data_IF_303350097998
#
_entry.id   IF_303350097998
#
_cell.length_a   1.000
_cell.length_b   1.000
_cell.length_c   1.000
_cell.angle_alpha   90.00
_cell.angle_beta   90.00
_cell.angle_gamma   90.00
#
_symmetry.space_group_name_H-M   'P 1'
#
loop_
_entity.id
_entity.type
_entity.pdbx_description
1 polymer ?
#
# COMPACT_ATOMS: atom_id res chain seq x y z
N UNK A 1 10.54 33.59 -3.13
CA UNK A 1 10.84 34.99 -2.11
C UNK A 1 9.86 34.47 -1.12
N UNK A 2 8.60 34.28 -2.22
CA UNK A 2 7.03 33.74 -1.57
C UNK A 2 7.47 33.04 -0.17
N UNK A 3 8.19 31.86 -0.29
CA UNK A 3 7.76 31.26 0.54
C UNK A 3 9.00 31.41 1.87
N UNK A 4 9.74 32.49 1.70
CA UNK A 4 10.42 32.49 2.73
C UNK A 4 10.03 33.28 3.87
N UNK A 5 9.25 34.54 3.53
CA UNK A 5 8.28 35.59 3.72
C UNK A 5 6.69 35.05 4.74
N UNK A 6 6.50 33.93 4.12
CA UNK A 6 5.39 33.33 5.13
C UNK A 6 6.34 32.23 6.15
N UNK A 7 7.23 31.65 6.14
CA UNK A 7 7.97 31.29 7.47
C UNK A 7 8.51 32.41 8.33
N UNK A 8 9.18 33.53 7.89
CA UNK A 8 9.16 34.34 8.87
C UNK A 8 8.29 34.97 9.64
N UNK A 9 7.21 34.80 8.96
CA UNK A 9 5.98 35.28 9.65
C UNK A 9 5.58 34.36 10.82
N UNK A 10 5.60 33.29 10.65
CA UNK A 10 5.17 32.05 11.26
C UNK A 10 5.64 31.40 12.21
N UNK A 11 7.35 31.97 12.07
CA UNK A 11 8.38 31.62 12.88
C UNK A 11 8.24 32.90 13.61
N UNK A 12 7.36 33.93 13.47
CA UNK A 12 7.43 35.07 15.00
C UNK A 12 6.45 34.81 15.75
N UNK A 13 5.31 33.73 15.07
CA UNK A 13 4.05 33.92 16.19
C UNK A 13 4.82 32.78 17.06
N UNK A 14 4.83 33.23 18.37
CA UNK A 14 5.25 32.00 19.31
C UNK A 14 4.62 31.62 20.20
N UNK A 15 2.82 31.73 19.88
CA UNK A 15 1.94 30.75 20.72
C UNK A 15 1.58 29.53 19.70
N UNK A 16 1.69 29.14 17.98
CA UNK A 16 1.74 28.68 17.24
C UNK A 16 2.75 27.55 17.84
N UNK A 17 4.10 28.56 17.76
CA UNK A 17 5.24 27.49 17.85
C UNK A 17 5.35 26.53 18.81
N UNK A 18 4.52 27.34 20.10
CA UNK A 18 5.09 26.28 21.78
C UNK A 18 3.71 25.50 21.53
N UNK A 19 1.97 25.92 21.24
CA UNK A 19 1.03 24.55 20.40
C UNK A 19 1.55 23.86 19.78
N UNK A 20 2.52 23.86 18.65
CA UNK A 20 2.66 22.83 17.55
C UNK A 20 4.14 21.92 18.32
N UNK A 21 5.20 22.34 19.12
CA UNK A 21 5.92 21.36 19.95
C UNK A 21 5.21 20.68 20.89
N UNK A 22 4.20 20.60 21.09
CA UNK A 22 3.16 19.50 22.36
C UNK A 22 2.53 18.65 21.41
N UNK A 23 2.05 18.97 20.08
CA UNK A 23 1.37 18.67 19.25
C UNK A 23 1.18 16.83 19.24
N UNK A 24 2.27 16.59 19.03
CA UNK A 24 3.37 14.80 19.13
C UNK A 24 2.30 13.84 20.45
N UNK A 25 2.95 15.07 21.50
CA UNK A 25 2.35 14.07 22.50
C UNK A 25 0.99 14.16 23.18
N UNK A 26 0.44 15.29 22.54
CA UNK A 26 -1.07 15.73 22.76
C UNK A 26 -2.07 15.22 22.11
N UNK A 27 -1.59 14.84 20.69
CA UNK A 27 -2.58 14.73 19.69
C UNK A 27 -2.27 13.61 18.43
N UNK A 28 -0.69 13.63 18.41
CA UNK A 28 -0.48 12.31 17.60
C UNK A 28 -0.70 10.86 18.40
N UNK A 29 0.65 11.00 19.18
CA UNK A 29 0.59 9.96 19.87
C UNK A 29 -0.89 9.19 20.77
N UNK A 30 -1.79 9.98 21.04
CA UNK A 30 -3.11 9.86 21.62
C UNK A 30 -4.12 8.55 20.80
N UNK A 31 -4.32 9.51 19.91
CA UNK A 31 -4.59 8.86 18.20
C UNK A 31 -3.93 7.72 17.73
N UNK A 32 -2.94 8.06 17.84
CA UNK A 32 -2.13 6.90 17.02
C UNK A 32 -2.82 5.35 18.10
N UNK A 33 -2.67 6.08 19.35
CA UNK A 33 -2.98 4.64 19.76
C UNK A 33 -4.32 4.51 20.15
N UNK A 34 -5.53 5.11 19.75
CA UNK A 34 -6.85 4.41 19.74
C UNK A 34 -6.72 4.22 18.53
N UNK A 35 -6.37 4.36 17.20
CA UNK A 35 -6.35 3.77 16.31
C UNK A 35 -5.33 2.63 15.43
N UNK A 36 -4.59 2.09 16.33
CA UNK A 36 -3.59 1.52 16.05
C UNK A 36 -3.91 -0.16 15.54
N UNK A 37 -4.77 -0.67 16.22
CA UNK A 37 -5.32 -1.86 16.23
C UNK A 37 -6.70 -2.31 14.60
N UNK A 38 -6.82 -0.90 14.52
CA UNK A 38 -8.07 -1.10 13.10
C UNK A 38 -6.94 -1.11 12.17
N UNK A 39 -6.00 -0.35 11.90
CA UNK A 39 -4.90 -0.79 10.56
C UNK A 39 -4.22 -1.44 11.58
N UNK A 40 -3.22 -2.24 12.70
CA UNK A 40 -1.87 -3.10 12.16
C UNK A 40 -2.58 -4.49 12.67
N UNK A 41 -3.98 -4.35 13.21
CA UNK A 41 -4.35 -6.16 13.53
C UNK A 41 -5.59 -6.56 12.01
N UNK A 42 -6.18 -5.40 11.06
CA UNK A 42 -6.95 -5.33 10.33
C UNK A 42 -6.25 -6.41 9.44
N UNK A 43 -6.72 -7.52 8.64
CA UNK A 43 -6.41 -8.17 7.42
C UNK A 43 -7.55 -8.81 7.26
N UNK A 44 -7.66 -8.92 5.81
CA UNK A 44 -8.55 -9.19 4.93
C UNK A 44 -7.67 -10.19 3.84
N UNK A 45 -8.32 -11.73 3.64
CA UNK A 45 -7.56 -11.78 2.65
C UNK A 45 -8.14 -12.14 1.26
N UNK A 46 -7.20 -12.66 0.59
CA UNK A 46 -7.41 -12.08 -0.88
C UNK A 46 -8.44 -12.80 -1.68
N UNK A 47 -8.85 -12.16 -2.36
CA UNK A 47 -9.70 -12.88 -3.28
C UNK A 47 -8.87 -13.27 -4.73
N UNK A 48 -9.00 -14.50 -5.23
CA UNK A 48 -8.00 -14.84 -5.88
C UNK A 48 -8.53 -16.05 -7.36
N UNK A 49 -8.23 -14.92 -8.23
CA UNK A 49 -9.17 -15.54 -9.55
C UNK A 49 -7.82 -15.72 -10.78
N UNK A 50 -7.62 -17.18 -11.30
CA UNK A 50 -6.92 -17.46 -11.94
C UNK A 50 -7.29 -17.78 -13.18
N UNK A 51 -7.26 -17.11 -14.62
CA UNK A 51 -7.67 -17.39 -15.76
C UNK A 51 -6.51 -17.57 -16.63
N UNK A 52 -7.18 -18.20 -17.92
CA UNK A 52 -6.06 -18.25 -19.09
C UNK A 52 -6.57 -16.99 -20.05
N UNK A 53 -5.43 -16.77 -20.60
CA UNK A 53 -5.37 -15.18 -21.19
C UNK A 53 -4.44 -15.42 -22.50
N UNK A 54 -5.19 -14.96 -23.89
CA UNK A 54 -4.79 -14.99 -25.11
C UNK A 54 -4.59 -13.71 -25.21
N UNK A 55 -3.42 -13.42 -25.48
CA UNK A 55 -2.57 -12.04 -26.02
C UNK A 55 -3.28 -11.96 -27.39
N UNK A 56 -3.62 -10.35 -27.73
CA UNK A 56 -4.52 -9.61 -28.74
C UNK A 56 -3.76 -10.12 -30.30
N UNK A 57 -2.24 -10.45 -30.17
CA UNK A 57 -2.17 -11.36 -31.62
C UNK A 57 -2.10 -12.43 -31.69
N UNK A 58 -2.97 -13.59 -31.28
CA UNK A 58 -3.60 -14.69 -31.19
C UNK A 58 -2.10 -15.51 -31.65
N UNK A 59 -0.70 -15.36 -31.88
CA UNK A 59 0.35 -15.71 -31.88
C UNK A 59 1.17 -16.61 -30.62
N UNK A 60 0.65 -15.93 -29.87
CA UNK A 60 1.07 -16.62 -28.13
C UNK A 60 0.29 -17.76 -28.10
N UNK A 61 1.09 -18.71 -27.23
CA UNK A 61 0.58 -20.16 -26.44
C UNK A 61 -0.61 -19.00 -25.08
N UNK A 62 -1.27 -18.95 -24.74
CA UNK A 62 -2.50 -18.69 -23.58
C UNK A 62 -1.20 -18.64 -22.43
N UNK A 63 -1.11 -17.52 -21.72
CA UNK A 63 -0.56 -17.70 -20.11
C UNK A 63 -1.58 -17.55 -19.10
N UNK A 64 -1.38 -17.85 -18.15
CA UNK A 64 -1.82 -18.25 -16.87
C UNK A 64 -2.31 -16.87 -16.30
N UNK A 65 -3.29 -16.14 -15.72
CA UNK A 65 -3.04 -14.77 -15.19
C UNK A 65 -3.88 -14.88 -13.90
N UNK A 66 -2.75 -14.62 -12.86
CA UNK A 66 -3.66 -15.00 -11.42
C UNK A 66 -3.57 -13.67 -10.99
N UNK A 67 -4.79 -12.99 -10.89
CA UNK A 67 -5.40 -11.97 -10.25
C UNK A 67 -5.65 -11.83 -8.74
N UNK A 68 -4.85 -11.23 -7.86
CA UNK A 68 -4.83 -11.00 -6.46
C UNK A 68 -5.99 -9.27 -5.83
N UNK A 69 -6.78 -9.30 -4.99
CA UNK A 69 -7.89 -8.60 -4.99
C UNK A 69 -8.19 -8.34 -3.78
N UNK A 70 -8.74 -7.40 -3.12
CA UNK A 70 -9.31 -7.03 -1.40
C UNK A 70 -8.17 -7.54 -0.28
N UNK A 71 -7.30 -7.11 -0.63
CA UNK A 71 -6.67 -7.44 0.32
C UNK A 71 -5.80 -6.62 1.21
N UNK A 72 -5.77 -6.80 2.87
CA UNK A 72 -5.05 -6.19 3.60
C UNK A 72 -4.22 -7.01 4.41
N UNK A 73 -3.04 -6.13 4.97
CA UNK A 73 -1.84 -5.46 4.20
C UNK A 73 -1.30 -5.12 2.51
N UNK A 74 -0.47 -4.40 2.40
CA UNK A 74 -0.20 -4.57 1.00
C UNK A 74 0.59 -5.51 0.57
N UNK A 75 1.34 -6.17 1.37
CA UNK A 75 1.97 -6.92 1.14
C UNK A 75 1.75 -8.29 0.65
N UNK A 76 1.46 -8.53 -0.36
CA UNK A 76 1.71 -10.17 -0.62
C UNK A 76 2.99 -11.34 -1.18
N UNK A 77 2.41 -12.65 -1.22
CA UNK A 77 3.45 -13.38 -2.08
C UNK A 77 2.48 -14.24 -3.08
N UNK A 78 2.66 -14.18 -4.31
CA UNK A 78 2.41 -15.18 -5.16
C UNK A 78 3.32 -16.11 -5.33
N UNK A 79 3.27 -17.49 -5.81
CA UNK A 79 3.92 -18.45 -6.51
C UNK A 79 3.52 -19.40 -7.59
N UNK A 80 3.75 -19.76 -8.48
CA UNK A 80 3.64 -20.75 -9.26
C UNK A 80 4.10 -22.19 -8.87
N UNK A 81 3.32 -23.02 -8.98
CA UNK A 81 3.57 -24.57 -8.80
C UNK A 81 2.78 -25.39 -10.14
N UNK A 82 4.16 -26.34 -10.46
CA UNK A 82 3.70 -27.17 -11.80
C UNK A 82 3.64 -28.70 -11.11
N UNK A 83 3.34 -29.48 -10.96
CA UNK A 83 3.65 -30.65 -10.41
C UNK A 83 3.76 -30.48 -9.09
N UNK A 84 3.33 -29.76 -8.35
CA UNK A 84 3.91 -29.69 -6.82
C UNK A 84 5.05 -28.78 -6.68
N UNK A 85 6.26 -28.45 -7.72
CA UNK A 85 6.96 -28.19 -8.03
C UNK A 85 7.11 -26.84 -7.87
N UNK A 86 7.39 -25.84 -7.31
CA UNK A 86 7.77 -24.31 -7.71
C UNK A 86 8.61 -23.91 -8.87
N UNK A 87 7.51 -22.80 -9.42
CA UNK A 87 8.49 -22.54 -10.69
C UNK A 87 9.35 -21.17 -10.49
N UNK A 88 10.27 -21.17 -11.00
CA UNK A 88 11.19 -19.61 -10.46
C UNK A 88 11.72 -19.24 -12.18
N UNK A 89 10.89 -19.91 -13.13
CA UNK A 89 11.34 -19.11 -14.77
C UNK A 89 9.58 -19.09 -15.22
N UNK A 90 10.28 -18.35 -16.20
CA UNK A 90 8.46 -17.31 -16.85
C UNK A 90 7.06 -17.02 -16.26
N UNK A 91 7.79 -16.66 -15.03
CA UNK A 91 6.24 -15.75 -14.10
C UNK A 91 6.76 -14.24 -14.33
N UNK A 92 5.72 -13.70 -14.12
CA UNK A 92 5.92 -11.80 -14.51
C UNK A 92 4.82 -11.50 -13.49
N UNK A 93 5.25 -10.69 -12.32
CA UNK A 93 4.44 -10.05 -11.90
C UNK A 93 3.91 -8.75 -11.76
N UNK A 94 3.32 -7.81 -11.37
CA UNK A 94 3.00 -6.26 -11.73
C UNK A 94 3.15 -5.92 -10.12
N UNK A 95 3.37 -4.42 -9.78
CA UNK A 95 3.54 -4.19 -8.96
C UNK A 95 2.08 -4.00 -8.14
N UNK A 96 2.16 -4.14 -6.68
CA UNK A 96 0.49 -4.08 -5.68
C UNK A 96 0.16 -2.58 -6.21
N UNK A 97 -0.93 -2.79 -5.79
CA UNK A 97 -1.82 -1.54 -6.29
C UNK A 97 -2.72 -1.08 -5.46
N UNK A 98 -3.13 0.42 -4.55
CA UNK A 98 -3.82 0.24 -3.63
C UNK A 98 -5.53 0.40 -4.44
N UNK A 99 -6.38 -0.01 -4.07
CA UNK A 99 -8.14 0.55 -4.11
C UNK A 99 -8.50 1.79 -3.59
N UNK A 100 -7.61 2.18 -2.52
CA UNK A 100 -8.33 2.91 -1.46
C UNK A 100 -9.61 3.15 -0.81
N UNK A 101 -10.16 1.87 -0.11
CA UNK A 101 -11.25 1.36 0.56
C UNK A 101 -11.25 1.14 2.09
#
# INVERSE_FOLDING_TARGET
EEGVKYAENFNEDKAILQRMKVEVDKVCIPNAHIYDSLVRDKSVKPMVTLSSVKQAEGRHPAVLMCSAYEFYPEKIKVSWLRDGKLMTSEVTSTMEMADGD
#
